data_IF_416321488339
#
_entry.id   IF_416321488339
#
_cell.length_a   1.000
_cell.length_b   1.000
_cell.length_c   1.000
_cell.angle_alpha   90.00
_cell.angle_beta   90.00
_cell.angle_gamma   90.00
#
_symmetry.space_group_name_H-M   'P 1'
#
loop_
_entity.id
_entity.type
_entity.pdbx_description
1 polymer ?
#
# COMPACT_ATOMS: atom_id res chain seq x y z
N UNK A 1 -20.72 0.09 -1.23
CA UNK A 1 -20.59 0.47 0.43
C UNK A 1 -21.69 -0.47 1.19
N UNK A 2 -21.13 -0.92 2.62
CA UNK A 2 -22.35 -1.96 3.39
C UNK A 2 -23.48 -0.78 3.57
N UNK A 3 -23.49 0.24 3.60
CA UNK A 3 -25.04 1.55 3.64
C UNK A 3 -25.61 2.14 2.23
N UNK A 4 -25.34 1.44 1.27
CA UNK A 4 -25.88 2.03 -0.22
C UNK A 4 -25.07 2.94 -0.84
N UNK A 5 -24.30 3.58 0.02
CA UNK A 5 -23.45 4.42 -0.81
C UNK A 5 -22.30 4.29 -1.65
N UNK A 6 -21.85 4.81 -2.75
CA UNK A 6 -20.65 4.53 -3.54
C UNK A 6 -19.14 4.76 -2.38
N UNK A 7 -18.19 4.07 -2.61
CA UNK A 7 -17.31 3.88 -1.35
C UNK A 7 -16.27 5.10 -1.74
N UNK A 8 -15.93 5.55 -0.86
CA UNK A 8 -15.10 6.56 -0.61
C UNK A 8 -13.65 6.69 -1.10
N UNK A 9 -13.25 5.19 -1.42
CA UNK A 9 -11.82 5.05 -1.74
C UNK A 9 -11.91 3.60 -2.40
N UNK A 10 -11.91 3.78 -3.66
CA UNK A 10 -12.12 2.35 -4.71
C UNK A 10 -10.92 1.57 -5.05
N UNK A 11 -9.92 1.85 -4.39
CA UNK A 11 -8.39 1.17 -4.68
C UNK A 11 -7.62 1.63 -3.74
N UNK A 12 -6.66 0.77 -2.86
CA UNK A 12 -5.62 1.40 -1.97
C UNK A 12 -4.22 0.46 -2.69
N UNK A 13 -3.24 1.36 -2.42
CA UNK A 13 -1.64 0.72 -1.97
C UNK A 13 -1.29 0.54 -0.67
N UNK A 14 -0.62 -0.73 -0.15
CA UNK A 14 -0.51 -0.78 1.01
C UNK A 14 1.13 -1.27 1.04
N UNK A 15 2.17 -0.36 1.98
CA UNK A 15 3.54 -0.65 1.67
C UNK A 15 4.04 -1.15 2.96
N UNK A 16 4.60 -1.87 3.00
CA UNK A 16 4.76 -2.47 4.24
C UNK A 16 5.68 -3.30 4.21
N UNK A 17 6.95 -2.94 5.26
CA UNK A 17 8.00 -4.24 5.55
C UNK A 17 7.42 -5.21 4.99
N UNK A 18 8.98 -5.96 3.94
CA UNK A 18 8.55 -7.09 3.50
C UNK A 18 7.98 -8.47 4.74
N UNK A 19 8.65 -8.35 5.51
CA UNK A 19 7.54 -9.28 6.41
C UNK A 19 6.64 -9.58 6.66
N UNK A 20 6.11 -8.30 7.11
CA UNK A 20 4.55 -7.76 7.09
C UNK A 20 3.64 -8.41 5.74
N UNK A 21 4.21 -8.02 5.20
CA UNK A 21 2.91 -8.28 3.45
C UNK A 21 2.12 -9.15 3.23
N UNK A 22 2.43 -10.57 3.70
CA UNK A 22 1.52 -11.87 4.14
C UNK A 22 0.81 -11.37 5.07
N UNK A 23 1.68 -11.39 6.49
CA UNK A 23 0.82 -11.02 7.40
C UNK A 23 -0.57 -9.92 6.97
N UNK A 24 -0.16 -8.83 6.83
CA UNK A 24 -1.23 -7.94 6.52
C UNK A 24 -2.40 -8.75 5.69
N UNK A 25 -2.05 -9.43 4.60
CA UNK A 25 -3.23 -10.21 3.86
C UNK A 25 -4.27 -11.27 4.75
N UNK A 26 -3.16 -12.17 5.49
CA UNK A 26 -3.81 -12.60 6.57
C UNK A 26 -5.18 -11.98 7.61
N UNK A 27 -4.27 -10.51 8.02
CA UNK A 27 -5.77 -9.92 8.74
C UNK A 27 -6.88 -9.50 7.92
N UNK A 28 -6.39 -8.98 6.65
CA UNK A 28 -7.45 -8.62 6.04
C UNK A 28 -8.47 -9.99 6.14
N UNK A 29 -8.14 -11.15 5.73
CA UNK A 29 -8.58 -12.44 5.25
C UNK A 29 -9.38 -12.34 6.44
N UNK A 30 -8.82 -12.00 7.77
CA UNK A 30 -9.52 -12.32 8.99
C UNK A 30 -10.51 -11.54 9.44
N UNK A 31 -10.23 -10.03 9.24
CA UNK A 31 -11.53 -9.38 9.95
C UNK A 31 -12.49 -9.24 8.59
N UNK A 32 -11.89 -9.24 7.49
CA UNK A 32 -12.86 -8.79 6.07
C UNK A 32 -13.03 -9.74 5.37
N UNK A 33 -12.87 -11.20 5.50
CA UNK A 33 -13.11 -12.29 4.99
C UNK A 33 -12.58 -12.14 3.32
N UNK A 34 -13.20 -13.02 2.78
CA UNK A 34 -12.77 -13.18 1.16
C UNK A 34 -13.28 -12.41 -0.06
N UNK A 35 -15.35 -12.91 0.27
CA UNK A 35 -16.12 -11.98 -0.16
C UNK A 35 -16.39 -10.62 -0.18
N UNK A 36 -15.73 -9.99 0.86
CA UNK A 36 -16.33 -8.59 0.61
C UNK A 36 -15.33 -7.56 0.04
N UNK A 37 -13.57 -8.35 -0.08
CA UNK A 37 -12.70 -6.99 -0.24
C UNK A 37 -11.38 -8.24 -1.28
N UNK A 38 -11.05 -7.69 -1.97
CA UNK A 38 -10.00 -8.51 -2.65
C UNK A 38 -8.32 -7.99 -2.42
N UNK A 39 -7.53 -8.78 -1.92
CA UNK A 39 -6.42 -8.48 -1.54
C UNK A 39 -4.98 -8.93 -2.64
N UNK A 40 -4.03 -8.03 -3.09
CA UNK A 40 -3.43 -8.52 -4.29
C UNK A 40 -2.21 -8.29 -3.32
N UNK A 41 -1.60 -9.24 -3.18
CA UNK A 41 -0.10 -9.47 -2.49
C UNK A 41 1.31 -9.48 -3.55
N UNK A 42 2.08 -8.43 -3.97
CA UNK A 42 3.02 -8.44 -4.96
C UNK A 42 4.22 -9.24 -4.03
N UNK A 43 4.71 -10.36 -5.11
CA UNK A 43 6.25 -10.83 -3.94
C UNK A 43 6.32 -11.65 -5.42
N UNK A 44 7.37 -12.50 -5.12
CA UNK A 44 8.51 -13.24 -6.31
C UNK A 44 7.27 -13.90 -7.51
N UNK A 45 6.31 -14.46 -6.99
CA UNK A 45 4.97 -15.18 -7.81
C UNK A 45 3.88 -14.68 -8.67
N UNK A 46 3.35 -13.59 -7.89
CA UNK A 46 2.69 -12.62 -7.68
C UNK A 46 3.55 -11.24 -8.42
N UNK A 47 3.11 -10.60 -9.45
CA UNK A 47 3.69 -9.44 -10.06
C UNK A 47 2.92 -8.54 -10.11
N UNK A 48 3.46 -6.92 -10.26
CA UNK A 48 2.09 -5.96 -10.53
C UNK A 48 1.58 -5.99 -11.37
N UNK A 49 2.01 -6.29 -13.10
CA UNK A 49 1.17 -6.47 -14.02
C UNK A 49 0.30 -7.08 -13.90
N UNK A 50 0.07 -8.22 -13.06
CA UNK A 50 -1.09 -9.24 -12.89
C UNK A 50 -2.40 -8.55 -12.26
N UNK A 51 -1.46 -7.57 -11.61
CA UNK A 51 -2.84 -6.61 -10.50
C UNK A 51 -3.91 -6.14 -11.68
N UNK A 52 -3.18 -5.24 -12.60
CA UNK A 52 -3.91 -4.52 -13.70
C UNK A 52 -5.01 -5.95 -14.32
N UNK A 53 -5.02 -6.97 -14.40
CA UNK A 53 -5.65 -8.45 -14.61
C UNK A 53 -7.19 -8.47 -13.73
N UNK A 54 -6.78 -7.82 -12.67
CA UNK A 54 -7.43 -8.80 -11.50
C UNK A 54 -8.91 -7.27 -10.76
N UNK A 55 -9.59 -7.00 -12.01
CA UNK A 55 -10.50 -6.12 -11.63
C UNK A 55 -11.55 -6.33 -9.99
N UNK A 56 -11.40 -7.58 -9.83
CA UNK A 56 -11.87 -8.34 -7.96
C UNK A 56 -11.00 -7.85 -6.90
N UNK A 57 -9.78 -7.09 -7.14
CA UNK A 57 -8.62 -6.70 -6.08
C UNK A 57 -8.78 -5.53 -5.86
N UNK A 58 -9.53 -4.76 -4.91
CA UNK A 58 -9.36 -3.35 -4.88
C UNK A 58 -7.64 -2.29 -3.94
N UNK A 59 -6.89 -4.05 -3.47
CA UNK A 59 -5.92 -3.62 -2.25
C UNK A 59 -4.64 -3.99 -2.66
N UNK A 60 -3.84 -3.37 -3.25
CA UNK A 60 -2.25 -4.52 -3.35
C UNK A 60 -1.56 -4.10 -2.13
N UNK A 61 -1.38 -5.07 -1.69
CA UNK A 61 -0.15 -5.35 -0.42
C UNK A 61 1.49 -5.03 -1.22
N UNK A 62 2.06 -4.39 -0.82
CA UNK A 62 3.60 -4.68 -1.31
C UNK A 62 5.17 -3.95 -0.53
N UNK A 63 5.79 -4.89 -0.43
CA UNK A 63 6.96 -4.35 0.35
C UNK A 63 7.67 -2.82 -0.17
N UNK A 64 9.02 -2.68 0.77
CA UNK A 64 9.29 -0.83 0.19
C UNK A 64 10.41 -1.51 -0.89
N UNK A 65 10.94 -2.37 -1.00
CA UNK A 65 12.23 -2.91 -1.68
C UNK A 65 11.68 -3.14 -3.22
N UNK A 66 9.98 -4.08 -2.92
CA UNK A 66 9.33 -4.55 -3.98
C UNK A 66 8.71 -2.84 -4.89
N UNK A 67 8.40 -2.41 -3.87
CA UNK A 67 7.75 -0.84 -4.68
C UNK A 67 8.54 -0.27 -5.21
N UNK A 68 10.21 -0.26 -4.61
CA UNK A 68 11.18 0.77 -5.78
C UNK A 68 11.78 0.37 -6.76
N UNK A 69 11.50 -1.33 -6.81
CA UNK A 69 11.87 -1.87 -7.94
C UNK A 69 10.70 -1.83 -9.20
N UNK A 70 9.26 -1.68 -8.70
CA UNK A 70 8.12 -1.24 -9.62
C UNK A 70 8.02 -0.14 -9.68
N UNK A 71 8.13 0.82 -9.47
CA UNK A 71 7.77 2.25 -8.98
C UNK A 71 6.85 2.81 -10.66
N UNK A 72 7.67 2.34 -11.60
CA UNK A 72 7.22 2.81 -12.93
C UNK A 72 5.95 2.42 -13.06
N UNK A 73 5.56 0.91 -12.59
CA UNK A 73 4.87 0.56 -12.92
C UNK A 73 3.70 0.43 -12.22
N UNK A 74 3.73 1.14 -10.60
CA UNK A 74 3.13 1.27 -9.79
C UNK A 74 2.49 3.08 -10.24
N UNK A 75 2.98 3.92 -10.86
CA UNK A 75 2.91 5.03 -10.83
C UNK A 75 1.59 5.31 -12.11
N UNK A 76 1.45 4.41 -12.72
CA UNK A 76 0.46 4.09 -13.86
C UNK A 76 -0.86 3.73 -12.98
N UNK A 77 -0.72 2.94 -12.16
CA UNK A 77 -1.95 3.07 -11.15
C UNK A 77 -2.09 4.16 -10.35
N UNK A 78 -3.78 4.51 -10.54
CA UNK A 78 -4.45 5.84 -9.51
C UNK A 78 -4.88 5.07 -8.57
N UNK A 79 -4.31 4.97 -7.45
CA UNK A 79 -4.79 4.81 -6.07
C UNK A 79 -5.69 6.05 -5.58
N UNK A 80 -6.76 5.43 -4.54
CA UNK A 80 -7.46 6.46 -4.00
C UNK A 80 -6.63 6.74 -2.80
N UNK A 81 -6.34 5.70 -2.17
CA UNK A 81 -5.54 5.83 -0.64
C UNK A 81 -3.83 4.94 -0.66
N UNK A 82 -2.89 5.33 -0.45
CA UNK A 82 -1.62 4.99 0.01
C UNK A 82 -1.76 5.20 1.32
N UNK A 83 -0.53 3.89 2.20
CA UNK A 83 -0.95 3.56 3.10
C UNK A 83 0.41 3.26 3.31
N UNK A 84 1.03 3.47 4.43
CA UNK A 84 2.28 3.26 4.71
C UNK A 84 3.07 2.83 5.78
N UNK A 85 3.00 1.58 6.31
CA UNK A 85 3.30 0.81 7.42
C UNK A 85 4.81 1.06 7.96
N UNK A 86 5.11 0.98 9.03
CA UNK A 86 6.32 1.68 9.62
C UNK A 86 7.02 2.70 9.11
N UNK A 87 6.03 3.69 9.14
CA UNK A 87 6.72 4.86 8.61
C UNK A 87 7.97 6.00 9.00
N UNK A 88 8.54 5.42 10.18
CA UNK A 88 9.29 6.27 10.65
C UNK A 88 10.79 5.05 9.50
N UNK A 89 10.32 4.09 8.84
CA UNK A 89 11.54 3.58 8.08
C UNK A 89 11.61 4.53 6.85
N UNK A 90 10.85 5.08 6.76
CA UNK A 90 10.64 6.30 5.30
C UNK A 90 11.53 7.83 5.62
N UNK A 91 11.88 7.82 7.16
CA UNK A 91 12.96 8.86 7.44
C UNK A 91 14.06 8.26 7.02
N UNK A 92 14.53 6.97 7.39
CA UNK A 92 15.99 6.47 7.43
C UNK A 92 16.32 5.45 6.33
N UNK A 93 14.75 5.35 5.33
CA UNK A 93 15.17 4.89 4.39
C UNK A 93 15.38 6.18 2.76
N UNK A 94 15.97 5.28 2.11
CA UNK A 94 16.78 5.53 0.65
C UNK A 94 15.32 6.79 0.41
N UNK A 95 16.46 7.92 0.41
CA UNK A 95 15.35 9.11 0.14
C UNK A 95 14.99 9.48 -1.13
N UNK A 96 15.49 8.17 -1.65
CA UNK A 96 14.60 7.87 -3.26
C UNK A 96 13.12 7.06 -2.92
N UNK A 97 13.32 6.04 -2.45
CA UNK A 97 11.30 5.67 -1.87
C UNK A 97 10.66 6.33 -1.15
N UNK A 98 11.31 7.49 -0.23
CA UNK A 98 10.35 8.60 0.06
C UNK A 98 9.87 9.64 -0.75
N UNK A 99 10.71 9.74 -1.82
CA UNK A 99 10.65 10.63 -2.79
C UNK A 99 9.51 9.85 -3.93
N UNK A 100 9.92 8.65 -4.40
CA UNK A 100 8.78 7.80 -5.67
C UNK A 100 7.54 7.77 -4.46
N UNK A 101 7.65 7.86 -3.45
CA UNK A 101 6.26 7.79 -2.73
C UNK A 101 5.38 8.70 -2.88
N UNK A 102 6.19 10.21 -2.54
CA UNK A 102 5.38 11.37 -2.74
C UNK A 102 5.05 11.62 -4.15
N UNK A 103 5.79 11.13 -5.46
CA UNK A 103 5.26 11.35 -6.35
C UNK A 103 4.01 10.55 -7.44
N UNK A 104 3.59 9.73 -6.00
CA UNK A 104 2.62 8.77 -6.41
C UNK A 104 1.25 9.36 -7.06
N UNK A 105 0.72 9.58 -7.45
CA UNK A 105 -0.64 10.32 -7.30
C UNK A 105 -2.00 9.51 -6.84
N UNK A 106 -1.93 10.13 -5.90
CA UNK A 106 -3.28 9.60 -4.65
C UNK A 106 -4.21 10.65 -4.16
N UNK A 107 -5.32 10.46 -3.74
CA UNK A 107 -6.04 11.47 -3.23
C UNK A 107 -5.92 11.55 -1.35
N UNK A 108 -5.68 10.28 -1.20
CA UNK A 108 -5.32 10.57 0.49
C UNK A 108 -4.18 9.81 1.00
N UNK A 109 -3.50 9.95 2.22
CA UNK A 109 -2.12 9.38 2.37
C UNK A 109 -2.27 8.79 3.72
N UNK A 110 -1.79 7.89 4.73
CA UNK A 110 -1.72 7.92 5.79
C UNK A 110 -0.33 6.85 6.00
N UNK A 111 0.32 7.34 7.23
CA UNK A 111 1.53 6.99 7.72
C UNK A 111 1.09 6.46 9.01
N UNK A 112 1.30 4.99 9.43
CA UNK A 112 1.31 4.48 10.64
C UNK A 112 3.52 4.60 11.07
N UNK A 113 3.24 4.85 12.52
CA UNK A 113 4.57 4.17 12.87
C UNK A 113 4.50 4.34 14.48
N UNK A 114 5.14 3.00 14.77
CA UNK A 114 5.21 2.61 16.16
C UNK A 114 5.94 3.84 17.02
N UNK A 115 6.81 4.48 16.40
CA UNK A 115 7.92 5.54 17.10
C UNK A 115 6.94 6.59 16.50
N UNK A 116 6.89 7.80 17.43
CA UNK A 116 5.88 8.96 17.27
C UNK A 116 7.78 9.99 16.62
N UNK A 117 6.65 10.56 15.88
CA UNK A 117 7.80 11.52 14.60
C UNK A 117 8.72 12.39 15.85
N UNK A 118 9.48 12.40 16.54
CA UNK A 118 10.46 13.88 16.83
C UNK A 118 10.46 14.63 15.78
N UNK A 119 9.64 15.32 16.50
CA UNK A 119 9.70 16.86 15.57
C UNK A 119 10.72 17.70 16.06
N UNK A 120 12.05 17.50 14.94
CA UNK A 120 13.30 18.14 15.45
C UNK A 120 12.86 19.79 15.04
N UNK A 121 12.31 20.36 16.03
CA UNK A 121 11.89 21.90 16.47
C UNK A 121 12.87 22.18 16.12
N UNK A 122 13.95 22.85 15.56
CA UNK A 122 14.89 24.24 16.11
C UNK A 122 14.33 25.10 14.87
#
# INVERSE_FOLDING_TARGET
>A
GPYGRLPIIKNALIVTPSSLSATWGKEFQKWLGRERIGVYIVDQNNKVEQFKKTYEKPIMIISYEMFMRHAALIEDLKFGLIFCDEGHRLKNANIKTTNLLSDLSCHRRVILTGTPVQNDLK
#
